data_IF_863124968558
#
_entry.id   IF_863124968558
#
_cell.length_a   1.000
_cell.length_b   1.000
_cell.length_c   1.000
_cell.angle_alpha   90.00
_cell.angle_beta   90.00
_cell.angle_gamma   90.00
#
_symmetry.space_group_name_H-M   'P 1'
#
loop_
_entity.id
_entity.type
_entity.pdbx_description
1 polymer ?
#
# COMPACT_ATOMS: atom_id res chain seq x y z
N UNK A 1 45.53 11.04 8.16
CA UNK A 1 45.18 10.77 6.43
C UNK A 1 44.01 11.22 6.23
N UNK A 2 44.41 12.02 4.99
CA UNK A 2 43.20 13.43 5.03
C UNK A 2 42.23 12.61 3.76
N UNK A 3 41.26 12.27 4.09
CA UNK A 3 39.88 12.44 3.58
C UNK A 3 39.73 13.31 2.38
N UNK A 4 40.05 12.94 0.93
CA UNK A 4 39.52 14.08 0.23
C UNK A 4 38.21 14.10 0.57
N UNK A 5 37.70 15.23 -0.29
CA UNK A 5 36.40 15.64 -0.14
C UNK A 5 35.69 15.02 -1.30
N UNK A 6 34.23 14.34 -0.70
CA UNK A 6 33.72 13.29 -1.42
C UNK A 6 33.19 14.58 -3.24
N UNK A 7 33.44 13.62 -3.88
CA UNK A 7 33.59 14.26 -5.19
C UNK A 7 31.83 14.39 -5.45
N UNK A 8 31.47 15.05 -6.33
CA UNK A 8 29.91 15.71 -6.71
C UNK A 8 29.46 14.49 -7.26
N UNK A 9 29.83 13.64 -7.94
CA UNK A 9 29.44 12.78 -8.80
C UNK A 9 29.48 11.56 -7.65
N UNK A 10 30.47 11.11 -6.97
CA UNK A 10 29.99 10.47 -5.42
C UNK A 10 28.42 10.13 -4.98
N UNK A 11 28.72 11.66 -4.60
CA UNK A 11 27.75 12.51 -3.78
C UNK A 11 26.52 11.63 -4.43
N UNK A 12 26.00 12.03 -5.61
CA UNK A 12 25.22 12.00 -6.82
C UNK A 12 24.73 10.83 -6.68
N UNK A 13 25.55 9.99 -7.08
CA UNK A 13 25.65 8.28 -7.03
C UNK A 13 25.43 8.06 -5.90
N UNK A 14 25.89 7.78 -4.27
CA UNK A 14 25.60 7.85 -2.95
C UNK A 14 23.83 8.01 -3.00
N UNK A 15 23.67 9.57 -3.26
CA UNK A 15 22.28 9.90 -3.26
C UNK A 15 20.86 9.09 -4.12
N UNK A 16 21.33 8.63 -5.42
CA UNK A 16 20.91 8.23 -6.02
C UNK A 16 20.79 6.58 -5.56
N UNK A 17 21.97 5.78 -5.05
CA UNK A 17 22.11 4.21 -4.08
C UNK A 17 20.79 4.61 -3.07
N UNK A 18 20.87 5.59 -2.58
CA UNK A 18 19.84 5.75 -1.39
C UNK A 18 18.17 5.77 -1.87
N UNK A 19 18.09 6.65 -2.86
CA UNK A 19 16.85 6.70 -3.17
C UNK A 19 16.11 5.47 -4.34
N UNK A 20 17.37 4.47 -4.07
CA UNK A 20 16.80 3.12 -5.33
C UNK A 20 15.28 2.29 -5.81
N UNK A 21 14.86 3.00 -4.58
CA UNK A 21 13.45 2.24 -4.36
C UNK A 21 12.12 3.11 -5.37
N UNK A 22 12.79 4.71 -5.14
CA UNK A 22 11.88 5.45 -5.97
C UNK A 22 12.15 5.60 -7.38
N UNK A 23 13.45 5.15 -8.02
CA UNK A 23 14.22 4.86 -9.47
C UNK A 23 13.75 3.63 -9.69
N UNK A 24 13.63 2.68 -8.87
CA UNK A 24 12.96 1.22 -9.53
C UNK A 24 11.39 1.26 -9.40
N UNK A 25 11.12 2.08 -8.94
CA UNK A 25 9.35 2.20 -8.91
C UNK A 25 9.25 3.06 -10.33
N UNK A 26 9.66 3.83 -10.60
CA UNK A 26 9.96 4.48 -12.10
C UNK A 26 10.75 3.30 -13.09
N UNK A 27 11.47 3.25 -13.03
CA UNK A 27 12.00 2.10 -14.09
C UNK A 27 10.89 0.89 -14.24
N UNK A 28 10.14 0.29 -13.67
CA UNK A 28 9.45 -0.74 -13.38
C UNK A 28 7.70 -0.03 -13.92
N UNK A 29 7.50 1.20 -13.96
CA UNK A 29 6.59 1.61 -14.26
C UNK A 29 6.85 2.40 -16.00
N UNK A 30 7.81 2.11 -16.14
CA UNK A 30 8.42 2.46 -17.72
C UNK A 30 8.48 1.26 -18.73
N UNK A 31 8.96 0.39 -17.75
CA UNK A 31 9.17 -1.27 -18.27
C UNK A 31 7.65 -1.91 -18.19
N UNK A 32 7.09 -1.51 -17.41
CA UNK A 32 5.61 -1.49 -17.57
C UNK A 32 4.78 -1.44 -18.53
N UNK A 33 4.66 0.07 -18.94
CA UNK A 33 4.33 0.70 -20.12
C UNK A 33 5.21 -0.36 -21.47
N UNK A 34 6.07 -0.36 -21.84
CA UNK A 34 6.68 -0.96 -23.15
C UNK A 34 6.29 -2.53 -22.90
N UNK A 35 6.17 -3.34 -21.71
CA UNK A 35 6.05 -4.52 -21.80
C UNK A 35 4.93 -4.95 -21.35
N UNK A 36 3.42 -4.74 -21.78
CA UNK A 36 1.96 -5.32 -21.52
C UNK A 36 1.84 -6.79 -21.48
N UNK A 37 2.51 -7.50 -22.03
CA UNK A 37 2.26 -8.39 -22.35
C UNK A 37 2.54 -9.75 -21.34
N UNK A 38 4.01 -9.62 -20.62
CA UNK A 38 3.86 -10.44 -19.32
C UNK A 38 3.06 -10.32 -18.11
N UNK A 39 2.27 -9.76 -18.10
CA UNK A 39 1.37 -9.34 -16.92
C UNK A 39 -0.18 -9.40 -17.33
N UNK A 40 0.12 -9.75 -18.32
CA UNK A 40 -1.89 -10.18 -18.74
C UNK A 40 -2.20 -10.99 -18.30
N UNK A 41 -3.79 -10.67 -17.76
CA UNK A 41 -4.48 -11.54 -16.69
C UNK A 41 -4.52 -13.16 -17.89
N UNK A 42 -4.54 -14.14 -17.92
CA UNK A 42 -4.93 -15.13 -18.38
C UNK A 42 -3.79 -16.32 -18.89
N UNK A 43 -2.66 -16.10 -18.55
CA UNK A 43 -1.06 -16.94 -19.04
C UNK A 43 -1.64 -18.48 -18.47
N UNK A 44 -1.02 -19.13 -19.19
CA UNK A 44 -0.87 -20.57 -18.54
C UNK A 44 -0.09 -21.03 -17.00
N UNK A 45 0.37 -20.07 -16.62
CA UNK A 45 0.67 -19.77 -14.94
C UNK A 45 -0.22 -18.95 -14.67
N UNK A 46 -1.51 -19.13 -13.46
CA UNK A 46 -2.53 -17.79 -12.97
C UNK A 46 -1.35 -17.43 -11.87
N UNK A 47 -0.60 -16.49 -12.75
CA UNK A 47 0.62 -15.79 -12.30
C UNK A 47 0.11 -14.64 -11.59
N UNK A 48 -1.01 -14.04 -11.80
CA UNK A 48 -1.76 -13.17 -10.97
C UNK A 48 -2.45 -13.12 -9.53
N UNK A 49 -2.26 -14.51 -9.14
CA UNK A 49 -2.86 -14.84 -8.05
C UNK A 49 -1.26 -15.39 -7.36
N UNK A 50 -0.47 -15.89 -7.99
CA UNK A 50 0.78 -16.64 -7.06
C UNK A 50 1.69 -15.13 -7.28
N UNK A 51 2.19 -14.13 -8.11
CA UNK A 51 3.23 -13.29 -8.01
C UNK A 51 1.89 -12.23 -6.66
N UNK A 52 1.02 -11.76 -6.79
CA UNK A 52 0.75 -11.39 -6.00
C UNK A 52 0.59 -11.58 -4.75
N UNK A 53 -0.08 -12.71 -4.21
CA UNK A 53 -0.11 -13.22 -2.97
C UNK A 53 1.84 -13.84 -2.90
N UNK A 54 1.84 -14.35 -3.59
CA UNK A 54 3.59 -14.65 -3.00
C UNK A 54 4.75 -13.47 -2.67
N UNK A 55 4.59 -12.59 -3.66
CA UNK A 55 5.25 -11.65 -3.27
C UNK A 55 4.86 -10.41 -1.95
N UNK A 56 3.13 -10.70 -1.90
CA UNK A 56 3.03 -10.25 -0.35
C UNK A 56 3.31 -11.05 0.60
N UNK A 57 3.33 -12.32 0.23
CA UNK A 57 3.74 -13.00 1.61
C UNK A 57 5.23 -13.13 1.71
N UNK A 58 5.74 -13.18 1.05
CA UNK A 58 6.98 -12.70 1.20
C UNK A 58 7.63 -11.39 1.45
N UNK A 59 6.76 -10.51 1.51
CA UNK A 59 6.89 -9.19 2.19
C UNK A 59 6.98 -9.30 3.45
N UNK A 60 5.52 -9.84 3.82
CA UNK A 60 5.59 -10.08 5.18
C UNK A 60 5.96 -10.87 6.07
N UNK A 61 6.13 -12.06 5.48
CA UNK A 61 7.31 -12.82 6.14
C UNK A 61 8.42 -12.47 6.78
N UNK A 62 9.46 -11.54 5.48
CA UNK A 62 10.99 -11.10 5.58
C UNK A 62 10.07 -9.50 6.78
N UNK A 63 8.98 -8.80 6.47
CA UNK A 63 8.93 -7.84 7.71
C UNK A 63 8.55 -8.89 9.38
N UNK A 64 7.50 -9.84 9.10
CA UNK A 64 7.90 -10.25 10.56
C UNK A 64 9.29 -10.93 11.25
N UNK A 65 9.88 -11.56 10.02
CA UNK A 65 11.47 -12.05 11.00
C UNK A 65 12.23 -10.86 10.95
N UNK A 66 12.05 -9.05 10.61
CA UNK A 66 12.95 -8.56 10.81
C UNK A 66 12.05 -7.88 12.24
N UNK A 67 10.76 -7.18 12.39
CA UNK A 67 10.67 -6.52 13.75
C UNK A 67 10.46 -7.31 14.84
N UNK A 68 11.16 -6.68 15.70
CA UNK A 68 11.29 -6.69 17.45
C UNK A 68 9.23 -7.45 17.69
N UNK A 69 8.88 -8.51 18.12
CA UNK A 69 7.48 -8.53 19.00
C UNK A 69 7.47 -7.60 20.25
N UNK A 70 8.29 -7.28 21.03
CA UNK A 70 8.03 -6.07 22.12
C UNK A 70 8.20 -4.71 21.12
N UNK A 71 8.54 -4.95 20.18
CA UNK A 71 7.76 -3.24 18.99
C UNK A 71 7.21 -3.49 18.56
N UNK A 72 6.05 -4.43 17.87
CA UNK A 72 5.36 -4.97 17.50
C UNK A 72 4.16 -4.65 18.19
N UNK A 73 3.92 -5.42 19.47
CA UNK A 73 3.08 -5.33 20.57
C UNK A 73 2.67 -4.06 21.29
N UNK A 74 3.93 -3.03 21.29
CA UNK A 74 4.02 -2.03 21.86
C UNK A 74 3.31 -0.61 21.09
N UNK A 75 3.53 -1.41 19.33
CA UNK A 75 2.65 -0.60 18.62
C UNK A 75 1.26 -0.38 18.57
N UNK A 76 1.40 -2.20 18.84
CA UNK A 76 -0.28 -2.53 18.68
C UNK A 76 -1.20 -1.99 19.65
N UNK A 77 -0.59 -1.37 20.92
CA UNK A 77 -1.73 -1.48 21.98
C UNK A 77 -1.64 0.75 22.06
N UNK A 78 -0.93 1.16 21.02
CA UNK A 78 -0.81 2.67 21.04
C UNK A 78 -2.05 3.51 20.56
N UNK A 79 -2.80 3.25 21.14
CA UNK A 79 -4.64 4.08 20.66
C UNK A 79 -4.82 5.10 20.40
N UNK A 80 -3.57 6.12 20.70
CA UNK A 80 -3.55 7.56 20.19
C UNK A 80 -2.65 7.44 18.94
N UNK A 81 -2.05 6.38 18.53
CA UNK A 81 -1.60 6.41 17.09
C UNK A 81 -2.55 6.00 16.41
N UNK A 82 -2.98 4.94 16.88
CA UNK A 82 -4.09 4.52 15.82
C UNK A 82 -4.98 5.40 15.11
N UNK A 83 -5.84 5.88 16.33
CA UNK A 83 -6.73 7.01 16.40
C UNK A 83 -6.72 8.19 15.57
N UNK A 84 -4.99 9.13 15.71
CA UNK A 84 -4.83 10.01 15.06
C UNK A 84 -4.36 9.92 13.13
N UNK A 85 -4.12 8.45 13.37
CA UNK A 85 -3.45 8.18 12.03
C UNK A 85 -4.79 7.64 11.36
N UNK A 86 -5.66 6.92 11.78
CA UNK A 86 -7.27 6.74 11.18
C UNK A 86 -7.88 8.03 10.64
N UNK A 87 -7.77 8.97 11.44
CA UNK A 87 -8.27 9.53 11.49
C UNK A 87 -8.23 11.03 10.33
N UNK A 88 -6.75 10.86 10.00
CA UNK A 88 -5.97 11.63 9.25
C UNK A 88 -6.78 10.86 7.57
N UNK A 89 -6.16 9.47 7.58
CA UNK A 89 -6.76 8.69 6.51
C UNK A 89 -7.90 8.61 6.11
N UNK A 90 -8.76 8.56 7.15
CA UNK A 90 -10.33 8.10 6.74
C UNK A 90 -11.65 8.98 7.01
N UNK A 91 -10.90 10.58 7.82
CA UNK A 91 -11.70 11.68 8.08
C UNK A 91 -11.04 13.12 7.42
N UNK A 92 -9.97 12.98 7.48
CA UNK A 92 -9.11 14.30 6.73
C UNK A 92 -8.75 14.02 5.09
N UNK A 93 -8.69 13.23 4.72
CA UNK A 93 -8.29 13.03 3.27
C UNK A 93 -9.35 12.90 2.27
N UNK A 94 -10.14 11.98 3.01
CA UNK A 94 -11.57 12.19 1.83
C UNK A 94 -12.18 13.79 2.01
N UNK A 95 -12.78 14.49 3.26
CA UNK A 95 -12.97 15.88 3.39
C UNK A 95 -11.95 16.55 2.91
N UNK A 96 -10.83 16.71 2.72
CA UNK A 96 -9.97 18.05 2.01
C UNK A 96 -10.52 17.36 0.43
N UNK A 97 -10.79 16.24 -0.10
CA UNK A 97 -10.88 15.93 -1.73
C UNK A 97 -12.66 16.14 -2.23
N UNK A 98 -13.46 16.06 -1.12
CA UNK A 98 -14.74 16.40 -1.29
C UNK A 98 -14.87 18.11 -1.12
N UNK A 99 -13.93 18.54 -0.35
CA UNK A 99 -13.89 20.29 -0.50
C UNK A 99 -13.17 20.60 -1.68
N UNK A 100 -12.16 20.23 -2.31
CA UNK A 100 -11.55 20.16 -3.57
C UNK A 100 -12.73 19.91 -4.80
N UNK A 101 -13.72 18.83 -4.70
CA UNK A 101 -14.46 18.70 -6.19
C UNK A 101 -15.74 19.67 -5.68
N UNK A 102 -16.22 19.77 -4.35
CA UNK A 102 -17.03 21.31 -4.65
C UNK A 102 -16.37 22.37 -4.78
N UNK A 103 -15.32 22.80 -4.73
CA UNK A 103 -14.71 23.90 -5.02
C UNK A 103 -14.94 23.87 -6.79
N UNK A 104 -14.37 22.56 -7.47
CA UNK A 104 -14.31 22.57 -8.43
C UNK A 104 -15.92 23.02 -9.16
N UNK A 105 -16.87 22.06 -8.42
CA UNK A 105 -18.18 22.00 -9.00
C UNK A 105 -18.81 23.74 -9.29
N UNK A 106 -18.52 24.05 -8.04
CA UNK A 106 -18.64 25.90 -8.04
C UNK A 106 -18.10 26.39 -8.52
N UNK A 107 -16.80 26.65 -9.23
CA UNK A 107 -16.20 27.13 -10.61
C UNK A 107 -15.97 26.88 -11.70
N UNK A 108 -16.88 25.64 -11.78
CA UNK A 108 -17.30 24.87 -13.45
C UNK A 108 -18.96 25.22 -13.10
N UNK A 109 -19.63 25.93 -12.53
CA UNK A 109 -20.83 26.30 -12.64
C UNK A 109 -21.93 26.74 -14.14
N UNK A 110 -20.79 27.49 -14.84
CA UNK A 110 -21.37 28.61 -16.05
C UNK A 110 -21.24 27.63 -17.07
N UNK A 111 -20.07 26.59 -17.32
CA UNK A 111 -19.65 25.53 -19.09
C UNK A 111 -19.23 24.33 -18.20
N UNK A 112 -19.78 23.51 -17.88
CA UNK A 112 -18.83 22.17 -17.27
C UNK A 112 -18.26 21.55 -18.14
N UNK A 113 -16.94 21.76 -18.10
CA UNK A 113 -16.05 21.10 -18.85
C UNK A 113 -15.23 19.83 -18.03
N UNK A 114 -15.40 19.74 -16.87
CA UNK A 114 -14.89 18.24 -15.98
C UNK A 114 -16.13 17.25 -16.01
N UNK A 115 -15.89 16.13 -16.24
CA UNK A 115 -16.88 15.23 -16.35
C UNK A 115 -16.84 14.63 -14.99
N UNK A 116 -18.39 14.82 -14.83
CA UNK A 116 -18.26 14.18 -12.88
C UNK A 116 -18.39 12.90 -12.78
N UNK A 117 -18.13 11.90 -13.71
CA UNK A 117 -17.79 10.50 -13.25
C UNK A 117 -16.43 10.86 -13.42
N UNK A 118 -15.39 11.70 -13.58
CA UNK A 118 -13.84 11.54 -13.04
C UNK A 118 -13.81 12.10 -11.60
N UNK A 119 -14.67 13.21 -11.23
CA UNK A 119 -15.40 13.74 -9.90
C UNK A 119 -15.19 12.30 -8.96
N UNK A 120 -15.94 11.77 -9.05
CA UNK A 120 -16.54 10.70 -8.15
C UNK A 120 -15.55 9.81 -8.43
N UNK A 121 -14.49 9.28 -9.65
CA UNK A 121 -13.38 8.81 -9.42
C UNK A 121 -12.41 9.15 -8.78
N UNK A 122 -12.15 10.31 -8.62
CA UNK A 122 -11.31 10.83 -6.95
C UNK A 122 -11.98 10.74 -5.78
N UNK A 123 -13.28 11.11 -5.68
CA UNK A 123 -13.88 10.37 -4.05
C UNK A 123 -13.44 8.73 -3.95
N UNK A 124 -13.92 8.34 -4.78
CA UNK A 124 -13.45 6.69 -4.47
C UNK A 124 -12.14 6.32 -4.29
N UNK A 125 -11.26 6.54 -5.00
CA UNK A 125 -9.95 6.70 -4.88
C UNK A 125 -9.86 7.37 -3.41
N UNK A 126 -10.13 8.09 -2.93
CA UNK A 126 -10.10 8.86 -1.22
C UNK A 126 -10.21 7.74 -0.37
N UNK A 127 -11.46 7.17 -0.85
CA UNK A 127 -11.58 5.98 -0.15
C UNK A 127 -11.26 4.87 0.48
N UNK A 128 -10.50 4.35 -0.83
CA UNK A 128 -9.72 3.31 -0.86
C UNK A 128 -8.43 2.77 0.11
N UNK A 129 -8.38 1.65 0.97
CA UNK A 129 -7.20 1.56 1.76
C UNK A 129 -5.96 1.95 1.09
N UNK A 130 -4.70 2.46 1.50
CA UNK A 130 -3.97 2.50 1.17
C UNK A 130 -2.60 1.16 1.05
N UNK A 131 -1.64 1.27 0.20
CA UNK A 131 -0.89 -0.02 0.20
C UNK A 131 -0.27 -0.48 0.43
N UNK A 132 -0.63 -1.66 1.63
CA UNK A 132 0.74 -1.99 2.88
C UNK A 132 2.16 -2.03 2.64
N UNK A 133 2.45 -3.00 2.03
CA UNK A 133 3.66 -3.49 1.13
C UNK A 133 4.62 -2.03 1.17
N UNK A 134 3.84 -0.90 0.45
CA UNK A 134 5.07 -0.29 -0.07
C UNK A 134 5.38 1.06 1.21
N UNK A 135 4.37 1.33 2.04
CA UNK A 135 4.27 2.50 3.29
C UNK A 135 4.75 1.87 3.91
N UNK A 136 5.35 0.50 4.35
CA UNK A 136 6.08 -0.10 5.23
C UNK A 136 7.51 -0.10 4.57
N UNK A 137 8.12 0.09 3.53
CA UNK A 137 9.31 0.15 2.64
C UNK A 137 9.30 1.86 2.89
N UNK A 138 8.71 2.15 2.49
CA UNK A 138 8.86 3.75 2.42
C UNK A 138 9.13 4.22 3.91
N UNK A 139 8.44 3.96 4.51
CA UNK A 139 8.86 4.57 6.23
C UNK A 139 10.07 3.76 6.67
N UNK A 140 10.00 2.94 6.54
CA UNK A 140 11.66 2.23 6.38
C UNK A 140 13.05 2.93 6.05
N UNK A 141 12.88 3.27 4.71
CA UNK A 141 13.84 4.25 4.02
C UNK A 141 13.38 5.59 4.26
N UNK A 142 12.66 5.54 4.95
CA UNK A 142 12.88 7.19 5.70
C UNK A 142 13.27 7.36 6.63
N UNK A 143 14.04 6.41 7.29
CA UNK A 143 14.44 6.01 8.94
C UNK A 143 12.78 6.13 10.01
N UNK A 144 11.57 6.40 9.62
CA UNK A 144 10.61 6.18 10.69
C UNK A 144 10.43 4.85 10.77
N UNK A 145 9.19 4.72 11.65
CA UNK A 145 8.99 3.48 12.08
C UNK A 145 8.44 2.44 11.57
N UNK A 146 9.29 1.59 10.57
CA UNK A 146 8.35 0.24 10.48
C UNK A 146 7.52 -0.52 11.04
N UNK A 147 7.33 -0.76 12.40
CA UNK A 147 6.61 -1.27 13.01
C UNK A 147 4.82 -0.91 13.48
N UNK A 148 5.17 0.36 13.27
CA UNK A 148 4.24 1.25 13.61
C UNK A 148 3.15 1.56 12.05
N UNK A 149 4.24 1.64 11.09
CA UNK A 149 3.63 1.93 10.10
C UNK A 149 2.79 0.70 9.50
N UNK A 150 3.76 -0.65 9.51
CA UNK A 150 2.63 -1.64 9.68
C UNK A 150 1.68 -1.95 9.98
N UNK A 151 1.16 -2.30 11.62
CA UNK A 151 0.44 -1.82 12.00
C UNK A 151 -1.08 -1.18 11.74
N UNK A 152 -0.48 0.08 11.25
CA UNK A 152 -1.26 1.38 11.23
C UNK A 152 -1.98 0.99 10.22
N UNK A 153 -0.98 0.68 8.76
CA UNK A 153 -1.57 0.32 7.49
C UNK A 153 -2.62 -0.87 7.71
N UNK A 154 -2.13 -2.30 8.40
CA UNK A 154 -3.41 -3.13 8.53
C UNK A 154 -4.34 -2.69 9.25
N UNK A 155 -4.61 -2.17 10.49
CA UNK A 155 -5.76 -1.39 10.93
C UNK A 155 -6.82 -0.70 10.02
N UNK A 156 -6.18 0.33 9.01
CA UNK A 156 -6.49 0.91 7.68
C UNK A 156 -7.22 0.10 6.85
N UNK A 157 -6.37 -1.13 6.29
CA UNK A 157 -6.76 -1.81 5.40
C UNK A 157 -7.79 -3.20 6.11
N UNK A 158 -8.10 -3.36 7.44
CA UNK A 158 -9.19 -4.09 8.43
C UNK A 158 -10.58 -3.01 8.10
N UNK A 159 -9.95 -1.83 8.19
CA UNK A 159 -11.51 -0.68 8.65
C UNK A 159 -11.77 0.10 7.11
N UNK A 160 -10.94 -0.25 6.51
CA UNK A 160 -10.99 -0.39 4.93
C UNK A 160 -12.31 0.26 4.11
N UNK A 161 -12.29 -1.62 4.44
CA UNK A 161 -13.88 -2.25 3.46
C UNK A 161 -15.19 -1.66 4.71
N UNK A 162 -15.37 -0.85 5.70
CA UNK A 162 -16.13 -0.93 6.45
C UNK A 162 -16.49 0.56 6.15
N UNK A 163 -15.67 1.47 6.43
CA UNK A 163 -15.27 2.89 6.27
C UNK A 163 -15.36 3.19 4.69
N UNK A 164 -14.99 2.62 3.34
CA UNK A 164 -15.19 3.23 2.35
C UNK A 164 -16.87 2.64 1.84
N UNK A 165 -17.00 2.08 1.96
CA UNK A 165 -18.50 1.75 1.46
C UNK A 165 -19.51 3.12 2.27
N UNK A 166 -19.80 3.64 3.48
CA UNK A 166 -20.22 3.98 4.20
C UNK A 166 -19.70 5.60 3.60
N UNK A 167 -18.56 6.00 3.40
CA UNK A 167 -18.17 7.48 2.72
C UNK A 167 -18.57 7.49 1.46
N UNK A 168 -18.73 6.27 0.35
CA UNK A 168 -19.58 6.27 -0.92
C UNK A 168 -21.07 6.42 -0.90
N UNK A 169 -21.48 6.20 0.14
CA UNK A 169 -23.12 6.42 0.39
C UNK A 169 -23.52 7.35 0.57
N UNK A 170 -22.64 8.41 1.51
CA UNK A 170 -22.83 9.52 2.19
C UNK A 170 -22.06 10.50 1.41
N UNK A 171 -21.29 10.50 0.45
CA UNK A 171 -20.95 11.27 -0.95
C UNK A 171 -21.69 11.58 -1.81
N UNK A 172 -21.87 10.23 -2.26
CA UNK A 172 -22.48 10.17 -4.12
C UNK A 172 -23.47 11.27 -3.90
N UNK A 173 -23.70 12.04 -4.87
CA UNK A 173 -25.36 12.76 -5.36
C UNK A 173 -26.49 12.08 -5.35
N UNK A 174 -27.29 12.33 -5.47
CA UNK A 174 -28.57 11.66 -5.41
C UNK A 174 -29.20 12.12 -6.79
N UNK A 175 -28.49 11.95 -7.58
CA UNK A 175 -28.41 12.04 -9.51
C UNK A 175 -28.69 10.48 -10.04
N UNK A 176 -29.64 10.59 -11.26
CA UNK A 176 -29.51 8.83 -11.48
C UNK A 176 -28.53 7.99 -12.29
N UNK A 177 -27.59 9.39 -12.71
CA UNK A 177 -26.33 9.00 -13.10
C UNK A 177 -25.36 8.30 -12.15
N UNK A 178 -25.49 8.14 -10.76
CA UNK A 178 -24.95 7.56 -9.82
C UNK A 178 -25.86 6.15 -9.42
N UNK A 179 -26.82 6.15 -10.10
CA UNK A 179 -27.55 5.05 -9.33
C UNK A 179 -26.68 3.78 -9.34
N UNK A 180 -25.89 3.30 -10.73
CA UNK A 180 -25.22 1.93 -11.02
C UNK A 180 -24.15 2.27 -9.76
N UNK A 181 -23.59 3.23 -8.89
CA UNK A 181 -22.17 2.83 -8.06
C UNK A 181 -22.98 2.71 -6.77
N UNK A 182 -24.21 3.03 -6.58
CA UNK A 182 -24.62 2.86 -5.35
C UNK A 182 -25.16 1.26 -5.29
N UNK A 183 -25.54 0.54 -6.65
CA UNK A 183 -26.00 -1.13 -6.75
C UNK A 183 -24.72 -1.58 -6.50
N UNK A 184 -23.59 -0.79 -6.97
CA UNK A 184 -22.43 -2.62 -6.59
C UNK A 184 -21.66 -1.83 -5.24
N UNK A 185 -21.77 -1.12 -4.65
CA UNK A 185 -22.17 -1.01 -2.99
C UNK A 185 -23.27 -2.11 -2.35
N UNK A 186 -23.91 -2.84 -3.23
CA UNK A 186 -24.77 -3.65 -2.44
C UNK A 186 -24.61 -5.22 -1.85
N UNK A 187 -23.32 -5.35 -2.91
CA UNK A 187 -22.48 -6.83 -2.54
C UNK A 187 -21.61 -6.81 -1.46
N UNK A 188 -21.82 -6.04 -0.30
CA UNK A 188 -20.99 -5.85 0.73
C UNK A 188 -20.12 -7.63 1.15
N UNK A 189 -21.10 -8.43 1.08
CA UNK A 189 -20.32 -9.46 1.48
C UNK A 189 -19.37 -10.17 0.63
N UNK A 190 -19.28 -10.57 -0.54
CA UNK A 190 -18.46 -10.78 -1.15
C UNK A 190 -17.30 -9.83 -1.31
N UNK A 191 -17.04 -8.46 -1.24
CA UNK A 191 -16.20 -7.45 -1.08
C UNK A 191 -15.57 -7.82 0.45
N UNK A 192 -16.18 -7.80 1.39
CA UNK A 192 -15.55 -8.54 2.80
C UNK A 192 -14.78 -9.79 2.79
N UNK A 193 -15.31 -10.85 1.79
CA UNK A 193 -14.99 -12.24 1.75
C UNK A 193 -13.50 -11.75 0.87
N UNK A 194 -13.43 -11.42 0.01
CA UNK A 194 -12.26 -10.60 -0.80
C UNK A 194 -11.38 -10.13 -0.04
N UNK A 195 -11.55 -9.29 0.30
CA UNK A 195 -10.53 -8.45 1.29
C UNK A 195 -9.66 -9.37 2.84
N UNK A 196 -10.91 -9.99 3.55
CA UNK A 196 -10.49 -10.84 4.45
C UNK A 196 -9.36 -12.00 4.09
N UNK A 197 -9.85 -12.38 2.77
CA UNK A 197 -9.39 -13.21 2.55
C UNK A 197 -7.81 -13.09 1.96
N UNK A 198 -7.74 -11.78 1.04
CA UNK A 198 -6.46 -11.21 0.91
C UNK A 198 -5.34 -11.03 2.04
N UNK A 199 -6.16 -10.01 2.75
CA UNK A 199 -5.48 -9.99 4.18
C UNK A 199 -4.96 -11.03 5.05
N UNK A 200 -5.86 -11.86 5.13
CA UNK A 200 -5.76 -13.22 6.08
C UNK A 200 -4.35 -13.85 5.67
N UNK A 201 -4.24 -14.67 4.00
CA UNK A 201 -3.72 -14.97 3.44
C UNK A 201 -2.22 -14.40 3.16
N UNK A 202 -2.19 -13.21 2.37
CA UNK A 202 -1.48 -12.40 1.72
C UNK A 202 -0.59 -11.64 2.85
N UNK A 203 -0.78 -11.41 3.99
CA UNK A 203 -0.51 -10.29 5.01
C UNK A 203 -0.17 -11.20 6.68
N UNK A 204 -1.56 -10.92 7.08
CA UNK A 204 -1.45 -11.79 8.46
C UNK A 204 -0.70 -13.21 8.42
N UNK A 205 -1.31 -14.24 7.72
CA UNK A 205 -0.79 -15.36 8.22
C UNK A 205 1.24 -15.34 7.84
N UNK A 206 1.14 -14.62 6.64
CA UNK A 206 2.49 -14.53 6.45
C UNK A 206 3.79 -14.15 7.77
N UNK A 207 3.10 -12.94 8.08
CA UNK A 207 3.41 -11.77 9.22
C UNK A 207 3.50 -12.52 10.48
N UNK A 208 2.34 -13.40 10.87
CA UNK A 208 2.45 -14.64 12.09
C UNK A 208 3.67 -15.69 11.94
N UNK A 209 3.95 -16.30 10.54
CA UNK A 209 4.43 -17.42 10.74
C UNK A 209 6.11 -16.84 11.55
N UNK A 210 6.26 -15.45 10.43
CA UNK A 210 7.88 -14.86 10.60
C UNK A 210 8.05 -14.60 11.83
N UNK A 211 6.96 -13.93 12.58
CA UNK A 211 7.08 -13.96 14.29
C UNK A 211 7.22 -15.35 14.79
N UNK A 212 6.44 -16.01 14.80
CA UNK A 212 6.79 -17.64 15.20
C UNK A 212 7.85 -18.13 14.96
N UNK A 213 8.39 -17.70 13.87
CA UNK A 213 9.80 -18.55 13.27
C UNK A 213 10.89 -17.62 14.60
N UNK A 214 10.78 -16.37 14.23
CA UNK A 214 11.68 -15.26 15.35
C UNK A 214 11.20 -15.27 16.57
N UNK A 215 10.36 -16.20 16.99
CA UNK A 215 10.21 -16.38 18.83
C UNK A 215 10.89 -17.61 19.03
N UNK A 216 10.68 -18.49 18.03
CA UNK A 216 11.27 -20.24 18.30
C UNK A 216 12.95 -19.65 18.31
N UNK A 217 13.05 -18.92 17.19
CA UNK A 217 14.71 -18.92 16.94
C UNK A 217 15.39 -17.32 17.35
N UNK A 218 15.49 -16.39 18.07
CA UNK A 218 15.85 -15.10 18.19
C UNK A 218 17.24 -14.75 17.53
N UNK A 219 18.30 -15.54 17.83
CA UNK A 219 19.68 -15.26 17.83
C UNK A 219 20.20 -16.01 16.72
N UNK A 220 19.56 -17.15 15.46
CA UNK A 220 19.42 -17.57 14.90
C UNK A 220 18.88 -16.68 13.96
N UNK A 221 17.88 -16.32 13.62
CA UNK A 221 16.86 -15.50 12.69
C UNK A 221 17.45 -14.07 12.59
N UNK A 222 17.81 -13.46 13.50
CA UNK A 222 18.84 -12.11 14.00
C UNK A 222 19.93 -11.65 12.90
N UNK A 223 20.37 -12.82 13.16
CA UNK A 223 22.34 -13.32 12.19
C UNK A 223 21.75 -13.21 10.67
N UNK A 224 20.92 -14.08 10.21
CA UNK A 224 19.65 -14.50 8.92
C UNK A 224 19.54 -13.42 8.31
N UNK A 225 18.71 -12.53 9.38
CA UNK A 225 17.92 -11.19 8.48
C UNK A 225 18.90 -10.13 8.26
N UNK A 226 20.29 -10.13 8.69
CA UNK A 226 21.48 -8.97 8.95
C UNK A 226 22.34 -9.94 8.10
N UNK A 227 22.71 -10.92 7.37
CA UNK A 227 23.52 -11.89 6.40
C UNK A 227 22.65 -11.81 5.27
N UNK A 228 21.50 -12.49 5.43
CA UNK A 228 21.02 -12.21 3.69
C UNK A 228 20.71 -10.82 3.30
N UNK A 229 20.42 -9.42 4.11
CA UNK A 229 20.28 -8.24 3.61
C UNK A 229 18.53 -8.47 3.43
N UNK A 230 17.54 -8.97 4.18
CA UNK A 230 16.37 -9.54 3.57
C UNK A 230 15.49 -8.10 3.23
N UNK A 231 15.58 -6.83 4.21
CA UNK A 231 15.44 -6.14 3.51
C UNK A 231 15.46 -5.16 2.91
N UNK A 232 16.48 -5.87 2.01
CA UNK A 232 16.47 -5.15 -0.03
C UNK A 232 16.08 -6.51 -0.53
N UNK A 233 15.62 -7.33 -0.36
CA UNK A 233 14.76 -8.18 -0.59
C UNK A 233 13.47 -7.97 -0.74
N UNK A 234 12.59 -7.39 0.22
CA UNK A 234 11.52 -7.27 0.75
C UNK A 234 11.05 -5.74 0.08
N UNK A 235 12.16 -4.91 -0.28
CA UNK A 235 12.23 -3.77 -1.61
C UNK A 235 12.19 -4.26 -2.96
N UNK A 236 12.94 -5.28 -3.24
CA UNK A 236 12.83 -5.69 -4.25
C UNK A 236 11.29 -6.14 -4.86
N UNK A 237 11.17 -7.38 -3.44
CA UNK A 237 9.65 -7.71 -4.29
C UNK A 237 8.42 -6.55 -4.39
N UNK A 238 8.69 -5.46 -3.85
CA UNK A 238 7.99 -4.32 -3.76
C UNK A 238 7.75 -4.16 -5.38
N UNK A 239 9.36 -3.77 -5.81
CA UNK A 239 9.05 -3.51 -6.91
C UNK A 239 8.50 -4.37 -8.28
N UNK A 240 8.91 -5.71 -8.00
CA UNK A 240 8.07 -7.03 -8.56
C UNK A 240 6.53 -6.61 -8.52
N UNK A 241 6.08 -6.32 -7.40
CA UNK A 241 4.55 -5.90 -7.20
C UNK A 241 3.61 -4.78 -7.80
N UNK A 242 4.64 -3.49 -7.94
CA UNK A 242 4.67 -2.35 -8.58
C UNK A 242 4.55 -2.35 -10.09
N UNK A 243 5.12 -3.42 -10.81
CA UNK A 243 5.43 -3.56 -12.23
C UNK A 243 4.25 -4.92 -12.52
N UNK A 244 3.70 -5.44 -11.52
CA UNK A 244 2.77 -6.24 -11.91
C UNK A 244 0.87 -5.84 -11.50
N UNK A 245 1.47 -4.94 -10.65
CA UNK A 245 -0.57 -4.62 -10.41
C UNK A 245 -1.34 -3.31 -11.49
N UNK A 246 0.02 -2.76 -12.07
CA UNK A 246 -1.07 -1.73 -13.61
C UNK A 246 -2.25 -2.81 -14.37
N UNK A 247 -1.49 -4.27 -14.46
CA UNK A 247 -1.89 -5.29 -15.40
C UNK A 247 -3.10 -5.77 -14.92
N UNK A 248 -3.61 -6.33 -13.83
CA UNK A 248 -4.08 -7.18 -12.78
C UNK A 248 -5.62 -6.61 -13.14
N UNK A 249 -5.72 -5.31 -13.40
CA UNK A 249 -6.88 -4.69 -13.61
C UNK A 249 -7.88 -4.50 -15.00
N UNK A 250 -6.94 -5.12 -15.89
CA UNK A 250 -7.34 -4.92 -17.02
C UNK A 250 -7.32 -6.29 -18.07
#
# INVERSE_FOLDING_TARGET
>A
MATDPPTPLHTILTFLLHQWLLIGIGIACILAYYFPSVAKHGGTIHAEYTILYGAMALIFLISGLTIPRDKLLRHARNIRLHLLVQSISFLLVPALLLAIVHLILAADSSAPRIDPALLTGYLFTAAIPTTIASNVVMTRAAAGDDAAALVEVLLANLLGPFISPAWTLAILPRAPAFDPWRAATADLAAMYRAVFRQLGLGVLLPLVVGQAVRWSWPAPTARVVERARLAKVGSFCMLLLVWYCPFSVS
#
